data_IF_481351111256
#
_entry.id   IF_481351111256
#
_cell.length_a   1.000
_cell.length_b   1.000
_cell.length_c   1.000
_cell.angle_alpha   90.00
_cell.angle_beta   90.00
_cell.angle_gamma   90.00
#
_symmetry.space_group_name_H-M   'P 1'
#
loop_
_entity.id
_entity.type
_entity.pdbx_description
1 polymer ?
#
# COMPACT_ATOMS: atom_id res chain seq x y z
N UNK A 1 13.13 -18.65 -11.56
CA UNK A 1 13.46 -17.84 -10.19
C UNK A 1 12.06 -17.05 -10.46
N UNK A 2 11.68 -16.81 -8.74
CA UNK A 2 10.30 -15.69 -9.09
C UNK A 2 11.55 -14.48 -8.82
N UNK A 3 10.99 -13.47 -9.91
CA UNK A 3 11.99 -12.42 -9.87
C UNK A 3 11.17 -11.33 -8.74
N UNK A 4 10.53 -11.42 -8.26
CA UNK A 4 9.26 -10.99 -7.66
C UNK A 4 9.61 -10.87 -6.10
N UNK A 5 10.37 -11.83 -5.77
CA UNK A 5 9.92 -12.68 -4.23
C UNK A 5 10.84 -11.32 -3.32
N UNK A 6 11.62 -11.15 -3.37
CA UNK A 6 12.22 -9.81 -2.61
C UNK A 6 11.57 -8.91 -2.96
N UNK A 7 10.82 -8.38 -3.59
CA UNK A 7 10.12 -7.20 -3.34
C UNK A 7 8.89 -7.63 -2.94
N UNK A 8 8.16 -8.59 -2.92
CA UNK A 8 7.22 -8.98 -2.11
C UNK A 8 7.14 -9.53 -1.07
N UNK A 9 8.40 -9.85 -0.14
CA UNK A 9 9.01 -10.43 1.20
C UNK A 9 9.38 -8.58 1.77
N UNK A 10 9.64 -7.74 0.75
CA UNK A 10 9.71 -6.31 1.40
C UNK A 10 8.94 -5.36 2.19
N UNK A 11 7.71 -6.05 0.84
CA UNK A 11 6.68 -4.75 0.59
C UNK A 11 6.06 -5.28 1.72
N UNK A 12 5.61 -7.07 2.54
CA UNK A 12 5.38 -7.41 3.02
C UNK A 12 5.56 -7.52 4.60
N UNK A 13 6.69 -6.91 4.68
CA UNK A 13 7.14 -6.56 6.26
C UNK A 13 6.55 -5.29 6.39
N UNK A 14 7.07 -4.50 5.31
CA UNK A 14 6.53 -3.19 5.25
C UNK A 14 4.92 -2.64 5.82
N UNK A 15 4.12 -3.63 5.13
CA UNK A 15 2.90 -3.46 5.54
C UNK A 15 2.63 -3.71 6.80
N UNK A 16 3.29 -5.29 7.35
CA UNK A 16 2.93 -6.11 8.92
C UNK A 16 3.40 -4.74 9.50
N UNK A 17 4.51 -4.54 9.52
CA UNK A 17 5.11 -3.40 10.59
C UNK A 17 4.42 -1.73 10.80
N UNK A 18 4.02 -1.34 9.54
CA UNK A 18 3.00 -0.42 9.61
C UNK A 18 1.62 -0.84 9.82
N UNK A 19 0.90 -1.98 9.94
CA UNK A 19 -0.35 -2.20 10.87
C UNK A 19 -0.27 -2.69 11.90
N UNK A 20 0.50 -3.40 12.27
CA UNK A 20 0.52 -4.41 13.58
C UNK A 20 0.78 -3.43 14.97
N UNK A 21 2.04 -2.45 14.77
CA UNK A 21 2.28 -1.24 15.51
C UNK A 21 1.19 -1.02 16.49
N UNK A 22 0.38 -0.32 14.99
CA UNK A 22 -0.57 0.44 15.30
C UNK A 22 -2.08 0.16 16.43
N UNK A 23 -1.84 -1.34 16.27
CA UNK A 23 -2.94 -2.66 17.19
C UNK A 23 -2.50 -1.78 18.25
N UNK A 24 -0.96 -1.69 18.74
CA UNK A 24 -0.65 -2.03 20.44
C UNK A 24 -0.73 -0.98 21.21
N UNK A 25 -0.44 -0.02 20.09
CA UNK A 25 -0.60 1.51 20.52
C UNK A 25 -2.04 2.09 20.53
N UNK A 26 -2.85 1.95 19.99
CA UNK A 26 -4.27 2.51 19.75
C UNK A 26 -4.26 3.90 18.95
N UNK A 27 -3.55 3.72 18.33
CA UNK A 27 -3.15 4.55 17.17
C UNK A 27 -4.44 4.46 16.00
N UNK A 28 -4.57 3.03 15.76
CA UNK A 28 -5.86 2.71 14.88
C UNK A 28 -7.22 3.95 15.23
N UNK A 29 -7.02 3.62 16.57
CA UNK A 29 -8.78 4.12 17.12
C UNK A 29 -8.74 5.73 16.95
N UNK A 30 -7.19 6.18 17.47
CA UNK A 30 -7.33 7.39 17.78
C UNK A 30 -7.21 8.13 16.13
N UNK A 31 -6.28 7.15 14.90
CA UNK A 31 -6.67 7.70 13.65
C UNK A 31 -8.42 7.84 12.88
N UNK A 32 -8.81 6.92 13.43
CA UNK A 32 -10.40 6.82 13.24
C UNK A 32 -11.18 8.17 14.35
N UNK A 33 -11.06 8.48 15.28
CA UNK A 33 -11.78 8.98 16.20
C UNK A 33 -11.66 10.41 16.02
N UNK A 34 -9.60 11.02 15.82
CA UNK A 34 -9.40 12.39 15.85
C UNK A 34 -8.67 12.84 14.47
N UNK A 35 -9.02 11.79 13.64
CA UNK A 35 -8.72 12.48 11.85
C UNK A 35 -10.10 11.86 11.67
N UNK A 36 -10.20 10.95 11.15
CA UNK A 36 -11.18 10.68 9.78
C UNK A 36 -12.51 10.90 10.06
N UNK A 37 -12.83 10.53 11.44
CA UNK A 37 -14.24 11.28 11.48
C UNK A 37 -14.01 12.83 11.37
N UNK A 38 -12.68 13.77 12.04
CA UNK A 38 -13.55 15.20 12.02
C UNK A 38 -13.21 16.00 10.26
N UNK A 39 -12.37 15.20 9.64
CA UNK A 39 -12.68 15.90 8.30
C UNK A 39 -13.93 14.76 7.27
N UNK A 40 -15.20 14.48 7.78
CA UNK A 40 -16.25 14.02 6.91
C UNK A 40 -16.52 12.49 7.20
N UNK A 41 -15.80 11.63 7.70
CA UNK A 41 -16.24 10.00 7.69
C UNK A 41 -16.60 9.73 9.20
N UNK A 42 -17.24 10.68 9.91
CA UNK A 42 -18.25 10.41 11.11
C UNK A 42 -19.25 9.59 10.79
N UNK A 43 -20.18 8.49 11.61
CA UNK A 43 -19.59 7.57 12.35
C UNK A 43 -18.61 6.80 12.08
N UNK A 44 -18.56 6.52 11.41
CA UNK A 44 -17.51 5.64 10.56
C UNK A 44 -15.86 5.41 10.41
N UNK A 45 -15.08 6.76 10.92
CA UNK A 45 -13.93 6.81 10.86
C UNK A 45 -13.00 5.26 11.68
N UNK A 46 -13.24 5.20 13.04
CA UNK A 46 -12.69 3.84 13.12
C UNK A 46 -12.62 2.76 12.50
N UNK A 47 -14.24 2.27 11.96
CA UNK A 47 -14.25 1.35 11.10
C UNK A 47 -13.23 1.39 9.55
N UNK A 48 -13.58 2.44 9.04
CA UNK A 48 -12.85 2.60 7.98
C UNK A 48 -10.74 2.47 8.29
N UNK A 49 -10.57 2.97 8.93
CA UNK A 49 -9.17 2.70 10.16
C UNK A 49 -8.57 0.69 10.29
N UNK A 50 -9.82 0.59 10.97
CA UNK A 50 -9.53 -0.71 11.12
C UNK A 50 -9.58 -1.68 9.55
N UNK A 51 -10.63 -1.11 8.46
CA UNK A 51 -10.42 -1.76 7.44
C UNK A 51 -9.23 -1.39 6.54
N UNK A 52 -8.42 -0.33 6.49
CA UNK A 52 -7.69 0.09 6.05
C UNK A 52 -6.14 -1.07 6.22
N UNK A 53 -6.05 -0.96 7.86
CA UNK A 53 -4.71 -1.63 8.72
C UNK A 53 -4.96 -3.22 8.56
N UNK A 54 -6.20 -4.12 8.35
CA UNK A 54 -6.85 -5.09 8.00
C UNK A 54 -6.28 -5.71 6.33
N UNK A 55 -6.45 -4.87 5.91
CA UNK A 55 -6.45 -5.14 4.06
C UNK A 55 -5.11 -4.84 4.33
N UNK A 56 -4.16 -4.03 4.81
CA UNK A 56 -2.17 -4.49 4.55
C UNK A 56 -2.25 -5.71 5.21
N UNK A 57 -2.72 -6.34 6.20
CA UNK A 57 -2.37 -7.53 6.83
C UNK A 57 -2.43 -8.82 6.10
N UNK A 58 -3.92 -8.52 5.00
CA UNK A 58 -4.17 -9.56 4.65
C UNK A 58 -3.90 -9.73 3.18
N UNK A 59 -3.32 -8.29 2.38
CA UNK A 59 -2.34 -8.16 1.38
C UNK A 59 -0.80 -8.40 1.77
N UNK A 60 -0.02 -8.31 2.75
CA UNK A 60 0.98 -8.89 3.33
C UNK A 60 1.14 -10.92 2.97
N UNK A 61 0.14 -11.53 3.80
CA UNK A 61 0.10 -12.49 3.48
C UNK A 61 0.11 -13.17 2.37
N UNK A 62 -1.08 -12.34 1.35
CA UNK A 62 -1.21 -12.77 -0.18
C UNK A 62 -0.26 -13.05 -0.36
N UNK A 63 0.99 -11.41 -0.48
CA UNK A 63 2.15 -11.29 -1.62
C UNK A 63 3.02 -12.62 -0.48
N UNK A 64 3.49 -12.72 0.54
CA UNK A 64 4.31 -14.24 0.86
C UNK A 64 3.86 -15.33 0.25
N UNK A 65 2.14 -15.87 0.42
CA UNK A 65 2.16 -16.64 -0.66
C UNK A 65 1.93 -16.81 -1.91
N UNK A 66 2.05 -15.90 -2.35
CA UNK A 66 1.85 -15.31 -3.70
C UNK A 66 0.63 -15.80 -4.76
N UNK A 67 -0.20 -15.17 -4.18
CA UNK A 67 -1.75 -15.76 -4.58
C UNK A 67 -2.58 -13.94 -4.35
N UNK A 68 -3.48 -13.96 -5.75
CA UNK A 68 -4.33 -13.16 -5.48
C UNK A 68 -3.83 -11.34 -5.42
N UNK A 69 -2.71 -11.50 -5.84
CA UNK A 69 -1.34 -10.39 -6.53
C UNK A 69 -2.13 -9.41 -6.77
N UNK A 70 -2.85 -9.16 -8.12
CA UNK A 70 -3.46 -8.19 -8.14
C UNK A 70 -3.89 -7.66 -7.68
N UNK A 71 -5.25 -8.27 -6.93
CA UNK A 71 -6.34 -7.64 -5.78
C UNK A 71 -5.95 -7.02 -4.86
N UNK A 72 -4.64 -7.60 -4.12
CA UNK A 72 -3.66 -7.11 -2.86
C UNK A 72 -3.32 -6.08 -3.50
N UNK A 73 -2.69 -5.82 -4.91
CA UNK A 73 -1.77 -4.80 -4.88
C UNK A 73 -3.16 -3.68 -5.30
N UNK A 74 -4.11 -3.86 -5.97
CA UNK A 74 -4.88 -2.69 -6.18
C UNK A 74 -5.46 -2.17 -5.14
N UNK A 75 -6.35 -3.19 -4.42
CA UNK A 75 -6.53 -1.92 -2.95
C UNK A 75 -5.57 -1.77 -2.20
N UNK A 76 -4.65 -1.86 -2.14
CA UNK A 76 -2.93 -1.16 -1.38
C UNK A 76 -2.94 -0.24 -2.14
N UNK A 77 -3.02 0.05 -3.44
CA UNK A 77 -2.43 0.80 -4.11
C UNK A 77 -3.90 1.81 -3.82
N UNK A 78 -4.82 1.32 -3.59
CA UNK A 78 -6.43 2.59 -3.80
C UNK A 78 -5.54 3.23 -1.80
N UNK A 79 -5.60 2.73 -1.26
CA UNK A 79 -5.21 2.95 -0.13
C UNK A 79 -3.95 4.21 0.21
N UNK A 80 -3.21 3.37 -0.67
CA UNK A 80 -1.85 4.32 -0.46
C UNK A 80 -2.30 5.65 -1.37
N UNK A 81 -2.84 5.59 -2.61
CA UNK A 81 -3.41 7.13 -3.07
C UNK A 81 -4.10 7.56 -2.38
N UNK A 82 -5.44 7.37 -1.15
CA UNK A 82 -5.95 8.01 -0.33
C UNK A 82 -4.89 8.46 0.86
N UNK A 83 -4.40 7.92 1.14
CA UNK A 83 -2.91 8.35 2.41
C UNK A 83 -2.53 9.55 1.89
N UNK A 84 -2.26 9.79 0.60
CA UNK A 84 -1.39 10.76 -0.82
C UNK A 84 -2.71 12.01 0.20
N UNK A 85 -3.78 11.58 -0.88
CA UNK A 85 -4.49 12.73 -0.55
C UNK A 85 -5.15 13.58 0.48
N UNK A 86 -5.35 12.55 1.44
CA UNK A 86 -6.13 13.03 2.31
C UNK A 86 -4.81 13.51 4.26
N UNK A 87 -3.48 12.86 3.85
CA UNK A 87 -2.76 13.04 4.93
C UNK A 87 -1.16 13.68 4.25
N UNK A 88 -0.72 13.35 3.31
CA UNK A 88 0.99 13.39 3.23
C UNK A 88 0.83 14.15 2.16
N UNK A 89 -0.16 14.55 1.11
CA UNK A 89 -0.14 16.24 0.04
C UNK A 89 0.40 16.98 0.12
N UNK A 90 -0.24 17.35 1.51
CA UNK A 90 -0.25 18.83 2.58
C UNK A 90 1.63 18.97 3.35
N UNK A 91 1.68 18.07 3.35
CA UNK A 91 3.18 17.60 3.93
C UNK A 91 4.43 18.12 3.02
N UNK A 92 3.80 17.98 1.46
CA UNK A 92 5.27 17.64 0.55
C UNK A 92 5.80 16.35 0.24
N UNK A 93 6.70 16.54 -0.49
CA UNK A 93 7.49 15.32 -0.71
C UNK A 93 8.11 14.37 -0.01
N UNK A 94 8.78 14.87 1.00
CA UNK A 94 9.95 14.28 1.61
C UNK A 94 9.63 13.47 2.92
N UNK A 95 9.36 12.07 3.27
CA UNK A 95 9.73 11.57 4.28
C UNK A 95 10.82 11.41 5.77
N UNK A 96 12.42 12.28 4.76
CA UNK A 96 13.17 12.95 5.51
C UNK A 96 14.15 13.16 4.80
N UNK A 97 14.64 14.33 5.46
CA UNK A 97 15.52 15.27 5.05
C UNK A 97 15.00 16.74 4.82
N UNK A 98 14.47 17.23 3.72
CA UNK A 98 14.13 18.26 3.13
C UNK A 98 12.55 18.36 3.89
N UNK A 99 12.09 17.61 4.58
CA UNK A 99 10.75 17.44 5.09
C UNK A 99 10.05 16.53 5.71
N UNK A 100 9.47 16.19 6.43
CA UNK A 100 8.62 14.91 7.34
C UNK A 100 7.19 14.59 6.72
N UNK A 101 6.78 13.28 7.16
CA UNK A 101 5.17 12.87 6.35
C UNK A 101 4.73 13.24 5.43
N UNK A 102 6.07 13.48 4.09
CA UNK A 102 5.30 13.61 2.81
C UNK A 102 4.77 12.23 2.16
N UNK A 103 5.16 12.27 0.71
CA UNK A 103 4.28 11.06 -0.09
C UNK A 103 5.22 10.48 -0.95
N UNK A 104 6.61 11.24 -0.68
CA UNK A 104 7.75 10.12 -1.56
C UNK A 104 7.88 8.60 -1.56
N UNK A 105 7.25 8.32 0.02
CA UNK A 105 7.27 6.91 0.40
C UNK A 105 6.17 6.05 -0.24
N UNK A 106 4.92 6.47 -0.55
CA UNK A 106 3.79 6.43 -0.88
C UNK A 106 3.98 5.61 -2.09
N UNK A 107 4.26 6.93 -2.92
CA UNK A 107 4.81 6.66 -4.51
C UNK A 107 5.66 5.62 -4.54
N UNK A 108 6.94 5.49 -3.89
CA UNK A 108 7.98 4.23 -4.04
C UNK A 108 6.83 3.10 -3.90
N UNK A 109 6.19 2.35 -3.04
CA UNK A 109 5.17 1.42 -2.61
C UNK A 109 4.22 1.50 -3.91
N UNK A 110 3.64 2.48 -4.48
CA UNK A 110 2.63 2.14 -5.60
C UNK A 110 3.15 1.70 -6.63
N UNK A 111 4.97 2.33 -7.27
CA UNK A 111 5.20 1.66 -8.25
C UNK A 111 5.93 0.35 -8.11
N UNK A 112 6.43 -0.13 -6.63
CA UNK A 112 6.87 -1.47 -6.00
C UNK A 112 5.92 -2.55 -6.69
N UNK A 113 4.40 -1.96 -5.91
CA UNK A 113 3.32 -2.79 -6.33
C UNK A 113 2.85 -3.30 -7.71
N UNK A 114 3.18 -1.86 -8.13
CA UNK A 114 2.63 -1.97 -10.23
C UNK A 114 3.90 -3.08 -10.12
N UNK A 115 5.09 -3.21 -10.35
CA UNK A 115 6.47 -4.14 -10.43
C UNK A 115 5.84 -5.50 -10.03
N UNK A 116 5.44 -5.94 -8.80
CA UNK A 116 5.07 -7.09 -8.25
C UNK A 116 3.91 -7.80 -9.30
N UNK A 117 2.66 -6.60 -9.41
CA UNK A 117 1.55 -7.14 -10.50
C UNK A 117 2.02 -7.73 -11.74
N UNK A 118 3.29 -6.92 -12.17
CA UNK A 118 3.84 -7.12 -13.78
C UNK A 118 4.75 -7.14 -13.33
N UNK A 119 5.16 -8.20 -13.67
CA UNK A 119 7.19 -8.45 -13.73
C UNK A 119 7.18 -8.17 -14.74
N UNK A 120 6.64 -8.40 -16.10
CA UNK A 120 6.93 -8.70 -17.41
C UNK A 120 6.70 -6.76 -17.81
N UNK A 121 6.09 -5.78 -17.53
CA UNK A 121 5.42 -4.68 -17.50
C UNK A 121 4.35 -4.84 -18.26
N UNK A 122 3.75 -3.90 -18.69
CA UNK A 122 2.32 -3.40 -19.22
C UNK A 122 2.04 -3.73 -20.71
N UNK A 123 3.09 -4.02 -21.30
CA UNK A 123 3.72 -4.16 -22.97
C UNK A 123 3.04 -5.82 -23.56
N UNK A 124 2.17 -5.74 -24.50
CA UNK A 124 1.80 -7.39 -25.01
C UNK A 124 2.99 -7.58 -25.98
N UNK A 125 3.69 -9.03 -25.59
CA UNK A 125 4.75 -9.18 -26.36
C UNK A 125 4.19 -9.94 -27.25
N UNK A 126 3.97 -8.95 -28.71
CA UNK A 126 3.49 -9.44 -30.05
C UNK A 126 4.77 -10.80 -30.51
N UNK A 127 4.35 -11.69 -30.20
CA UNK A 127 4.48 -13.04 -31.24
C UNK A 127 4.54 -12.88 -32.10
N UNK A 128 5.46 -12.23 -33.17
CA UNK A 128 5.32 -12.94 -34.47
C UNK A 128 5.50 -13.94 -34.92
N UNK A 129 4.66 -14.48 -35.57
CA UNK A 129 4.05 -15.88 -36.24
C UNK A 129 5.19 -16.43 -37.61
N UNK A 130 6.88 -15.68 -37.35
CA UNK A 130 7.58 -15.90 -38.59
C UNK A 130 8.04 -17.20 -37.97
N UNK A 131 8.69 -17.88 -37.09
CA UNK A 131 9.09 -18.75 -36.62
C UNK A 131 8.88 -20.07 -37.50
N UNK A 132 8.99 -20.03 -38.36
CA UNK A 132 9.00 -21.52 -39.34
C UNK A 132 9.22 -22.64 -38.73
#
# INVERSE_FOLDING_TARGET
MNSTLLLRLSVAVILLTHSIFGIFDNGINDFGNLFLNQIGFAPFGVILAWSIKLSHIVAAILLILNKYIKLAGFITIFVLIMGIILVHFKEGWFVVGGGRNGMEYNVLLIIVLLAIMYPEGFAKKNHNLNDV
#
